data_IF_864280580384
#
_entry.id   IF_864280580384
#
_cell.length_a   1.000
_cell.length_b   1.000
_cell.length_c   1.000
_cell.angle_alpha   90.00
_cell.angle_beta   90.00
_cell.angle_gamma   90.00
#
_symmetry.space_group_name_H-M   'P 1'
#
loop_
_entity.id
_entity.type
_entity.pdbx_description
1 polymer ?
#
# COMPACT_ATOMS: atom_id res chain seq x y z
N UNK A 1 16.70 50.65 -7.80
CA UNK A 1 16.97 49.93 -8.87
C UNK A 1 18.29 49.53 -8.96
N UNK A 2 18.72 49.20 -7.88
CA UNK A 2 20.67 48.11 -8.02
C UNK A 2 20.09 46.81 -7.27
N UNK A 3 18.94 46.00 -7.27
CA UNK A 3 18.79 44.65 -7.05
C UNK A 3 18.93 44.03 -7.85
N UNK A 4 18.80 44.15 -8.73
CA UNK A 4 18.22 42.85 -10.32
C UNK A 4 20.28 42.66 -10.76
N UNK A 5 21.08 43.60 -10.24
CA UNK A 5 22.58 43.62 -11.08
C UNK A 5 23.34 42.36 -10.93
N UNK A 6 23.58 42.07 -9.80
CA UNK A 6 24.69 41.29 -9.22
C UNK A 6 24.00 39.39 -9.75
N UNK A 7 24.82 39.00 -10.73
CA UNK A 7 24.77 37.76 -10.58
C UNK A 7 25.33 37.00 -9.34
N UNK A 8 24.66 35.37 -9.30
CA UNK A 8 25.43 34.76 -7.95
C UNK A 8 26.37 34.31 -7.52
N UNK A 9 27.30 34.29 -9.00
CA UNK A 9 29.12 34.46 -8.66
C UNK A 9 29.62 36.09 -8.06
N UNK A 10 28.83 36.78 -8.40
CA UNK A 10 29.33 38.11 -8.36
C UNK A 10 28.90 38.45 -6.18
N UNK A 11 27.70 37.74 -6.00
CA UNK A 11 27.70 37.81 -5.05
C UNK A 11 28.16 37.45 -4.34
N UNK A 12 28.56 35.70 -4.17
CA UNK A 12 29.33 35.26 -3.53
C UNK A 12 30.92 35.46 -3.87
N UNK A 13 31.46 36.10 -4.23
CA UNK A 13 32.76 36.48 -4.68
C UNK A 13 32.50 37.93 -3.75
N UNK A 14 31.76 38.94 -3.46
CA UNK A 14 31.79 39.98 -2.65
C UNK A 14 31.68 39.22 -0.87
N UNK A 15 30.77 38.29 -0.82
CA UNK A 15 30.59 37.75 0.17
C UNK A 15 32.30 36.57 0.88
N UNK A 16 32.81 36.22 0.26
CA UNK A 16 34.55 35.54 -0.04
C UNK A 16 35.34 36.35 0.13
N UNK A 17 34.95 38.20 0.33
CA UNK A 17 36.45 39.02 1.17
C UNK A 17 37.27 39.20 0.29
N UNK A 18 37.34 39.03 -0.87
CA UNK A 18 37.96 39.63 -1.68
C UNK A 18 37.85 39.89 -3.25
N UNK A 19 37.50 41.13 -3.47
CA UNK A 19 36.93 40.80 -5.31
C UNK A 19 38.07 42.30 -5.79
N UNK A 20 39.05 41.42 -6.98
CA UNK A 20 39.25 42.17 -7.86
C UNK A 20 40.94 42.84 -7.00
N UNK A 21 41.21 42.19 -5.80
CA UNK A 21 42.23 42.61 -4.70
C UNK A 21 42.05 43.93 -4.16
N UNK A 22 40.48 43.98 -3.46
CA UNK A 22 40.51 45.34 -3.02
C UNK A 22 39.22 44.32 -2.05
N UNK A 23 39.71 44.49 -0.80
CA UNK A 23 38.39 44.02 0.40
C UNK A 23 37.63 44.84 0.23
N UNK A 24 36.15 44.46 0.50
CA UNK A 24 34.63 44.96 0.25
C UNK A 24 34.35 45.62 1.62
N UNK A 25 34.26 47.03 1.47
CA UNK A 25 33.32 47.95 2.13
C UNK A 25 32.54 46.65 3.34
N UNK A 26 32.33 47.68 4.66
CA UNK A 26 31.23 46.97 5.41
C UNK A 26 30.33 46.91 5.31
N UNK A 27 29.77 48.16 4.42
CA UNK A 27 28.80 48.50 4.23
C UNK A 27 27.93 47.50 2.83
N UNK A 28 28.87 47.10 2.03
CA UNK A 28 28.89 46.23 0.83
C UNK A 28 28.84 44.89 1.49
N UNK A 29 29.45 44.35 1.82
CA UNK A 29 29.21 43.25 2.70
C UNK A 29 27.71 43.12 3.51
N UNK A 30 27.60 43.76 4.15
CA UNK A 30 25.97 44.26 4.97
C UNK A 30 24.98 44.09 4.02
N UNK A 31 24.91 44.87 2.76
CA UNK A 31 23.96 44.78 1.54
C UNK A 31 24.57 43.50 0.81
N UNK A 32 25.23 42.70 0.65
CA UNK A 32 25.29 41.60 -0.02
C UNK A 32 24.81 40.43 0.67
N UNK A 33 25.16 40.65 1.84
CA UNK A 33 24.02 39.47 3.14
C UNK A 33 22.61 39.67 2.89
N UNK A 34 21.90 40.85 3.25
CA UNK A 34 20.34 41.19 3.07
C UNK A 34 19.85 40.67 1.84
N UNK A 35 20.97 40.94 0.41
CA UNK A 35 20.34 40.28 -0.86
C UNK A 35 20.38 38.90 -0.83
N UNK A 36 21.07 38.52 -0.26
CA UNK A 36 21.34 36.74 0.35
C UNK A 36 20.24 36.19 0.35
N UNK A 37 19.90 37.10 2.12
CA UNK A 37 18.54 36.25 2.41
C UNK A 37 17.16 36.64 1.86
N UNK A 38 17.43 37.74 1.54
CA UNK A 38 16.19 38.06 0.33
C UNK A 38 16.17 37.16 -0.78
N UNK A 39 17.04 36.63 -1.20
CA UNK A 39 16.71 35.63 -2.75
C UNK A 39 16.60 34.69 -1.78
N UNK A 40 16.99 33.67 -0.85
CA UNK A 40 16.71 32.44 -0.03
C UNK A 40 15.37 32.73 0.32
N UNK A 41 14.83 33.55 1.11
CA UNK A 41 13.71 33.79 1.15
C UNK A 41 12.41 33.74 -0.51
N UNK A 42 13.12 34.19 -0.91
CA UNK A 42 11.94 34.31 -2.35
C UNK A 42 11.80 32.75 -3.25
N UNK A 43 13.43 31.74 -3.17
CA UNK A 43 13.42 30.71 -3.22
C UNK A 43 12.33 29.98 -2.43
N UNK A 44 12.65 29.95 -0.94
CA UNK A 44 11.70 29.19 -0.30
C UNK A 44 10.13 29.41 -0.73
N UNK A 45 9.43 30.87 -0.84
CA UNK A 45 8.30 31.15 -0.85
C UNK A 45 7.87 30.76 -2.23
N UNK A 46 8.66 30.34 -3.71
CA UNK A 46 8.41 29.70 -4.67
C UNK A 46 8.00 28.42 -4.77
N UNK A 47 8.99 28.00 -4.19
CA UNK A 47 8.65 26.15 -3.88
C UNK A 47 7.44 26.48 -2.65
N UNK A 48 7.08 27.33 -2.01
CA UNK A 48 5.63 27.01 -1.26
C UNK A 48 4.37 27.20 -2.31
N UNK A 49 4.59 27.72 -2.99
CA UNK A 49 3.93 28.40 -3.89
C UNK A 49 3.15 27.47 -5.20
N UNK A 50 4.31 26.66 -5.43
CA UNK A 50 4.86 25.50 -6.35
C UNK A 50 4.07 24.26 -5.88
N UNK A 51 4.38 23.71 -5.05
CA UNK A 51 3.63 23.23 -3.62
C UNK A 51 2.21 23.63 -3.81
N UNK A 52 1.48 24.74 -3.43
CA UNK A 52 0.34 24.80 -3.27
C UNK A 52 -0.66 24.72 -4.90
N UNK A 53 -0.02 25.08 -6.02
CA UNK A 53 -0.43 24.42 -7.59
C UNK A 53 -0.74 23.44 -7.56
N UNK A 54 0.59 22.47 -7.36
CA UNK A 54 0.18 21.08 -7.98
C UNK A 54 -1.10 20.84 -6.71
N UNK A 55 -1.16 21.12 -5.28
CA UNK A 55 -2.42 20.58 -4.92
C UNK A 55 -3.62 21.14 -5.24
N UNK A 56 -3.73 22.23 -5.89
CA UNK A 56 -4.93 22.64 -6.25
C UNK A 56 -5.34 22.16 -7.81
N UNK A 57 -4.02 21.77 -8.40
CA UNK A 57 -4.61 20.89 -9.85
C UNK A 57 -4.73 19.92 -9.43
N UNK A 58 -4.63 19.34 -8.24
CA UNK A 58 -5.01 17.92 -7.70
C UNK A 58 -6.25 18.14 -7.82
N UNK A 59 -6.49 19.17 -7.09
CA UNK A 59 -7.74 18.92 -6.33
C UNK A 59 -9.12 19.25 -7.37
N UNK A 60 -8.59 20.04 -8.86
CA UNK A 60 -9.70 20.22 -9.83
C UNK A 60 -9.47 19.28 -10.73
N UNK A 61 -8.57 18.64 -10.58
CA UNK A 61 -8.58 16.77 -11.07
C UNK A 61 -9.48 15.89 -10.78
N UNK A 62 -9.66 15.89 -9.78
CA UNK A 62 -10.76 15.14 -8.63
C UNK A 62 -11.94 15.55 -8.63
N UNK A 63 -12.52 17.01 -8.74
CA UNK A 63 -13.58 17.92 -8.85
C UNK A 63 -14.26 17.55 -10.47
N UNK A 64 -13.58 17.18 -11.11
CA UNK A 64 -13.54 17.02 -12.99
C UNK A 64 -14.18 15.78 -12.71
N UNK A 65 -13.08 14.77 -12.22
CA UNK A 65 -13.80 13.04 -11.70
C UNK A 65 -15.29 13.24 -11.19
N UNK A 66 -15.74 13.58 -9.97
CA UNK A 66 -16.71 13.47 -9.51
C UNK A 66 -17.98 14.42 -10.50
N UNK A 67 -17.86 14.99 -11.28
CA UNK A 67 -18.50 15.96 -12.11
C UNK A 67 -19.05 14.77 -13.51
N UNK A 68 -18.13 13.68 -13.22
CA UNK A 68 -18.75 12.81 -15.00
C UNK A 68 -19.50 11.61 -13.86
N UNK A 69 -19.54 11.56 -12.26
CA UNK A 69 -20.37 10.37 -11.55
C UNK A 69 -21.66 10.99 -11.40
N UNK A 70 -22.39 12.23 -11.33
CA UNK A 70 -23.44 12.66 -11.34
C UNK A 70 -24.13 12.86 -12.36
N UNK A 71 -23.24 12.66 -14.12
CA UNK A 71 -23.50 12.65 -15.29
C UNK A 71 -24.20 10.87 -15.48
N UNK A 72 -24.52 9.82 -14.47
CA UNK A 72 -24.49 8.52 -15.12
C UNK A 72 -25.64 8.27 -15.13
N UNK A 73 -26.48 7.57 -16.20
CA UNK A 73 -27.55 7.22 -15.97
C UNK A 73 -27.76 5.87 -15.44
N UNK A 74 -28.88 5.43 -14.77
CA UNK A 74 -28.46 3.86 -14.16
C UNK A 74 -29.52 3.59 -15.03
N UNK A 75 -28.86 2.15 -15.29
CA UNK A 75 -29.52 0.99 -16.07
C UNK A 75 -30.21 0.10 -15.39
N UNK A 76 -30.35 -0.43 -13.97
CA UNK A 76 -31.55 -1.05 -13.46
C UNK A 76 -31.64 -0.33 -12.30
N UNK A 77 -32.67 -0.67 -10.92
CA UNK A 77 -32.71 -0.46 -9.94
C UNK A 77 -33.29 -1.79 -9.20
N UNK A 78 -33.16 -2.23 -7.87
CA UNK A 78 -33.03 -3.22 -7.20
C UNK A 78 -33.86 -2.54 -6.13
N UNK A 79 -34.21 -3.39 -4.63
CA UNK A 79 -34.67 -2.71 -3.52
C UNK A 79 -33.80 -3.32 -2.04
N UNK A 80 -34.01 -2.82 -1.15
CA UNK A 80 -33.75 -3.94 0.07
C UNK A 80 -33.78 -5.39 1.07
N UNK A 81 -35.55 -5.53 0.00
CA UNK A 81 -35.84 -6.94 0.02
C UNK A 81 -35.46 -7.71 -0.80
N UNK A 82 -35.28 -7.43 -1.99
CA UNK A 82 -34.03 -8.35 -3.09
C UNK A 82 -32.61 -8.62 -2.69
N UNK A 83 -31.77 -7.46 -1.96
CA UNK A 83 -30.47 -7.38 -1.77
C UNK A 83 -30.97 -8.66 -0.20
N UNK A 84 -32.07 -9.06 0.49
CA UNK A 84 -31.79 -9.57 1.55
C UNK A 84 -31.95 -11.06 0.67
N UNK A 85 -32.84 -11.04 -0.12
CA UNK A 85 -33.13 -12.90 -0.65
C UNK A 85 -32.41 -13.28 -1.64
N UNK A 86 -30.89 -11.97 -1.78
CA UNK A 86 -29.64 -12.50 -2.95
C UNK A 86 -29.07 -13.42 -1.91
N UNK A 87 -28.99 -12.28 -0.62
CA UNK A 87 -28.25 -12.95 0.58
C UNK A 87 -28.47 -14.28 1.33
N UNK A 88 -29.66 -14.58 1.30
CA UNK A 88 -30.18 -16.17 1.79
C UNK A 88 -30.30 -16.68 0.80
N UNK A 89 -30.86 -16.51 -0.64
CA UNK A 89 -31.03 -17.84 -1.25
C UNK A 89 -30.32 -17.58 -2.43
N UNK A 90 -29.29 -16.74 -2.95
CA UNK A 90 -28.07 -15.95 -4.14
C UNK A 90 -29.08 -15.55 -5.24
N UNK A 91 -30.34 -15.27 -5.01
CA UNK A 91 -31.01 -14.75 -6.65
C UNK A 91 -32.11 -13.69 -5.96
N UNK A 92 -31.93 -12.27 -6.65
CA UNK A 92 -33.28 -11.50 -6.53
C UNK A 92 -33.48 -10.89 -7.89
N UNK A 93 -34.77 -9.91 -7.42
CA UNK A 93 -35.23 -9.32 -8.95
C UNK A 93 -34.46 -7.94 -8.83
N UNK A 94 -34.42 -7.63 -10.75
CA UNK A 94 -33.58 -6.26 -10.92
C UNK A 94 -35.16 -6.03 -11.88
N UNK A 95 -35.32 -4.31 -11.55
CA UNK A 95 -36.37 -3.67 -12.05
C UNK A 95 -35.65 -2.32 -13.46
N UNK A 96 -36.39 -2.02 -13.63
CA UNK A 96 -36.66 -1.29 -15.16
C UNK A 96 -36.45 0.25 -14.41
N UNK A 97 -35.56 0.96 -14.56
CA UNK A 97 -35.39 2.60 -14.10
C UNK A 97 -36.62 2.95 -15.42
N UNK A 98 -36.70 2.92 -16.37
CA UNK A 98 -37.97 3.12 -16.99
C UNK A 98 -38.97 2.58 -17.70
N UNK A 99 -40.25 2.41 -17.33
CA UNK A 99 -40.79 2.97 -16.22
C UNK A 99 -40.44 2.59 -15.36
N UNK A 100 -40.50 3.24 -13.64
CA UNK A 100 -40.51 2.55 -12.21
C UNK A 100 -42.51 2.71 -12.28
N UNK A 101 -42.60 1.54 -11.93
CA UNK A 101 -43.59 0.63 -11.91
C UNK A 101 -44.61 1.84 -11.02
N UNK A 102 -45.90 2.55 -10.73
CA UNK A 102 -46.51 3.67 -10.25
C UNK A 102 -46.91 3.71 -8.76
N UNK A 103 -47.03 2.53 -8.63
CA UNK A 103 -47.14 2.43 -7.01
C UNK A 103 -45.41 1.54 -5.94
N UNK A 104 -44.87 1.80 -6.52
CA UNK A 104 -43.10 1.91 -5.98
C UNK A 104 -42.94 2.81 -5.13
N UNK A 105 -42.32 2.51 -3.54
CA UNK A 105 -42.27 3.84 -2.46
C UNK A 105 -40.78 4.05 -3.01
N UNK A 106 -40.61 4.93 -3.52
CA UNK A 106 -39.37 6.00 -4.07
C UNK A 106 -38.32 5.78 -2.83
N UNK A 107 -38.79 5.74 -1.78
CA UNK A 107 -37.83 5.18 -0.35
C UNK A 107 -36.91 4.38 -0.85
N UNK A 108 -37.76 3.03 -1.33
CA UNK A 108 -37.00 2.04 -1.41
C UNK A 108 -36.14 1.61 -2.72
N UNK A 109 -36.24 2.50 -3.58
CA UNK A 109 -35.35 2.67 -4.68
C UNK A 109 -33.58 2.70 -4.77
N UNK A 110 -33.11 1.36 -4.79
CA UNK A 110 -31.52 1.29 -5.13
C UNK A 110 -31.67 1.56 -6.26
N UNK A 111 -30.51 2.41 -7.05
CA UNK A 111 -30.35 2.38 -8.75
C UNK A 111 -29.01 1.92 -8.63
N UNK A 112 -29.26 0.53 -9.77
CA UNK A 112 -27.46 0.26 -9.98
C UNK A 112 -27.18 0.72 -11.22
N UNK A 113 -26.02 0.79 -11.63
CA UNK A 113 -25.41 1.13 -12.87
C UNK A 113 -24.44 0.18 -13.15
N UNK A 114 -23.88 0.36 -14.52
CA UNK A 114 -23.05 -0.58 -15.30
C UNK A 114 -21.67 -0.60 -14.99
N UNK A 115 -21.45 0.55 -14.39
CA UNK A 115 -19.88 0.84 -14.04
C UNK A 115 -19.08 1.04 -15.00
N UNK A 116 -18.32 2.23 -15.15
CA UNK A 116 -17.38 2.72 -14.23
C UNK A 116 -17.41 3.91 -13.29
N UNK A 117 -17.06 4.07 -11.95
CA UNK A 117 -16.98 5.59 -11.43
C UNK A 117 -15.73 5.30 -10.72
N UNK A 118 -14.49 5.52 -11.56
CA UNK A 118 -12.93 5.79 -10.72
C UNK A 118 -12.32 5.19 -9.66
N UNK A 119 -11.02 4.58 -9.70
CA UNK A 119 -10.03 4.42 -9.05
C UNK A 119 -10.64 4.44 -7.58
N UNK A 120 -10.81 6.12 -7.16
CA UNK A 120 -10.54 6.92 -6.45
C UNK A 120 -11.08 6.62 -5.14
N UNK A 121 -11.94 5.25 -5.04
CA UNK A 121 -12.43 4.77 -3.65
C UNK A 121 -11.06 4.17 -3.12
N UNK A 122 -10.25 3.48 -4.18
CA UNK A 122 -9.40 2.76 -3.45
C UNK A 122 -7.68 3.71 -3.09
N UNK A 123 -7.99 4.74 -4.06
CA UNK A 123 -6.80 5.88 -3.88
C UNK A 123 -7.03 6.70 -2.54
N UNK A 124 -8.27 7.13 -2.31
CA UNK A 124 -8.58 7.91 -1.23
C UNK A 124 -8.82 6.67 0.45
N UNK A 125 -9.47 5.56 0.01
CA UNK A 125 -9.03 4.62 1.20
C UNK A 125 -7.94 4.57 1.34
N UNK A 126 -6.85 4.21 0.38
CA UNK A 126 -5.39 3.80 0.55
C UNK A 126 -4.66 5.09 1.28
N UNK A 127 -4.59 6.42 0.95
CA UNK A 127 -4.25 7.77 1.41
C UNK A 127 -4.74 7.65 2.70
N UNK A 128 -6.12 7.74 3.39
CA UNK A 128 -6.73 7.26 4.79
C UNK A 128 -6.16 5.93 5.50
N UNK A 129 -5.93 5.12 4.53
CA UNK A 129 -5.12 4.19 5.77
C UNK A 129 -3.82 4.60 5.35
N UNK A 130 -2.87 4.85 4.44
CA UNK A 130 -1.96 5.19 4.98
C UNK A 130 -1.42 6.55 5.97
N UNK A 131 -2.10 7.03 6.29
CA UNK A 131 -2.66 8.36 7.51
C UNK A 131 -3.00 7.77 8.69
N UNK A 132 -3.36 6.64 8.84
CA UNK A 132 -3.77 5.65 9.78
C UNK A 132 -2.59 5.08 10.60
N UNK A 133 -2.20 4.37 9.48
CA UNK A 133 -0.62 3.81 9.32
C UNK A 133 0.65 4.63 10.24
N UNK A 134 0.91 5.79 9.36
CA UNK A 134 1.37 6.44 9.89
C UNK A 134 1.42 7.98 11.50
N UNK A 135 0.32 7.55 11.88
CA UNK A 135 -0.35 8.13 13.17
C UNK A 135 -0.43 10.11 11.88
N UNK A 136 -0.51 10.57 11.18
CA UNK A 136 -0.36 11.89 10.68
C UNK A 136 -1.98 12.24 10.63
N UNK A 137 -2.80 11.64 10.64
CA UNK A 137 -4.63 12.07 10.76
C UNK A 137 -4.48 13.08 11.90
N UNK A 138 -3.99 12.80 13.27
CA UNK A 138 -3.82 13.76 14.40
C UNK A 138 -3.75 15.27 14.27
N UNK A 139 -2.84 15.68 12.97
CA UNK A 139 -2.50 17.03 12.61
C UNK A 139 -3.13 17.35 11.90
N UNK A 140 -4.40 16.93 11.26
CA UNK A 140 -4.91 17.66 10.09
C UNK A 140 -6.69 17.98 11.45
N UNK A 141 -6.96 17.24 12.64
CA UNK A 141 -8.32 17.01 12.77
C UNK A 141 -8.38 18.45 14.47
N UNK A 142 -6.88 19.06 14.52
CA UNK A 142 -7.66 20.14 15.91
C UNK A 142 -7.85 21.40 15.87
N UNK A 143 -8.41 21.83 15.22
CA UNK A 143 -8.57 23.40 14.53
C UNK A 143 -10.23 23.47 15.05
N UNK A 144 -11.51 22.57 14.97
CA UNK A 144 -12.90 22.97 15.60
C UNK A 144 -13.07 21.34 16.39
N UNK A 145 -14.16 21.86 16.65
CA UNK A 145 -14.88 21.25 17.86
C UNK A 145 -15.81 19.51 17.42
N UNK A 146 -15.80 20.24 15.89
CA UNK A 146 -16.22 18.34 15.55
C UNK A 146 -14.59 17.67 15.13
N UNK A 147 -13.92 18.15 14.66
CA UNK A 147 -12.45 17.51 14.74
C UNK A 147 -11.62 17.13 15.91
N UNK A 148 -12.24 17.53 16.91
CA UNK A 148 -11.98 17.28 18.07
C UNK A 148 -12.99 15.67 19.09
N UNK A 149 -14.15 15.71 17.99
CA UNK A 149 -14.88 14.86 18.71
C UNK A 149 -14.34 13.33 17.45
N UNK A 150 -14.13 13.75 16.22
CA UNK A 150 -13.74 13.44 15.28
C UNK A 150 -11.94 12.45 15.72
N UNK A 151 -11.64 12.97 16.22
CA UNK A 151 -10.17 12.81 16.81
C UNK A 151 -10.41 11.57 18.21
N UNK A 152 -11.18 12.20 18.85
CA UNK A 152 -11.88 11.33 20.13
C UNK A 152 -12.70 9.77 19.53
N UNK A 153 -13.28 10.22 18.50
CA UNK A 153 -14.18 8.93 18.04
C UNK A 153 -12.99 7.69 17.69
N UNK A 154 -12.24 8.58 16.11
CA UNK A 154 -11.12 7.81 15.71
C UNK A 154 -9.89 7.45 16.42
N UNK A 155 -9.81 7.85 17.71
CA UNK A 155 -8.64 7.28 18.83
C UNK A 155 -9.21 6.45 19.54
N UNK A 156 -10.68 6.56 19.93
CA UNK A 156 -11.42 4.98 20.52
C UNK A 156 -11.50 4.37 19.72
N UNK A 157 -12.01 4.62 18.50
CA UNK A 157 -12.07 3.01 17.59
C UNK A 157 -11.03 2.27 17.30
N UNK A 158 -9.68 2.91 16.60
CA UNK A 158 -8.43 2.84 16.74
C UNK A 158 -7.83 2.24 18.26
N UNK A 159 -8.20 2.32 19.10
CA UNK A 159 -8.02 1.86 20.99
C UNK A 159 -8.54 0.78 20.78
N UNK A 160 -9.98 0.40 20.29
CA UNK A 160 -10.94 -0.52 20.47
C UNK A 160 -10.34 -1.74 19.43
N UNK A 161 -9.91 -1.45 18.33
CA UNK A 161 -9.26 -2.04 17.25
C UNK A 161 -7.64 -2.46 17.88
N UNK A 162 -7.24 -2.27 18.51
CA UNK A 162 -6.15 -2.35 19.49
C UNK A 162 -6.42 -2.98 20.60
N UNK A 163 -5.86 -4.27 20.94
CA UNK A 163 -5.93 -4.97 22.70
C UNK A 163 -5.59 -4.44 23.47
N UNK A 164 -6.20 -4.71 24.64
CA UNK A 164 -6.13 -3.30 25.98
C UNK A 164 -4.61 -3.57 26.25
N UNK A 165 -4.21 -2.44 26.70
CA UNK A 165 -2.79 -1.68 27.41
C UNK A 165 -2.33 -2.81 28.52
N UNK A 166 -2.41 -3.78 28.11
CA UNK A 166 -1.94 -5.71 29.12
C UNK A 166 -1.38 -6.67 27.98
N UNK A 167 -1.21 -6.35 26.84
CA UNK A 167 -0.22 -7.56 26.20
C UNK A 167 -0.17 -6.78 25.25
N UNK A 168 0.75 -5.92 25.34
CA UNK A 168 2.02 -5.60 23.92
C UNK A 168 3.06 -7.08 23.63
N UNK A 169 2.00 -7.75 23.07
CA UNK A 169 2.97 -8.67 22.95
C UNK A 169 3.60 -7.72 21.10
N UNK A 170 4.07 -6.92 20.77
CA UNK A 170 5.26 -6.66 19.67
C UNK A 170 5.91 -8.18 19.61
N UNK A 171 5.16 -9.19 18.80
CA UNK A 171 5.73 -10.16 18.33
C UNK A 171 7.02 -9.82 17.74
N UNK A 172 8.06 -9.88 18.57
CA UNK A 172 9.51 -10.36 18.20
C UNK A 172 9.17 -11.25 17.77
N UNK A 173 9.89 -11.54 16.47
CA UNK A 173 9.72 -12.74 15.28
C UNK A 173 10.67 -13.85 16.15
N UNK A 174 9.69 -14.65 16.81
CA UNK A 174 10.64 -15.80 17.15
C UNK A 174 11.36 -16.79 16.99
N UNK A 175 12.97 -16.92 17.59
CA UNK A 175 13.69 -17.95 16.65
C UNK A 175 13.62 -18.78 16.38
N UNK A 176 12.31 -19.48 16.37
CA UNK A 176 12.02 -20.70 15.15
C UNK A 176 11.18 -20.00 13.93
N UNK A 177 10.17 -18.96 13.99
CA UNK A 177 9.91 -18.00 13.08
C UNK A 177 10.99 -17.47 11.96
N UNK A 178 11.98 -17.01 12.83
CA UNK A 178 13.57 -16.19 12.22
C UNK A 178 14.26 -17.14 11.77
N UNK A 179 14.72 -18.67 12.01
CA UNK A 179 14.92 -19.66 11.15
C UNK A 179 14.07 -20.07 10.05
N UNK A 180 13.07 -20.29 10.47
CA UNK A 180 12.40 -20.43 8.97
C UNK A 180 12.74 -19.80 7.96
N UNK A 181 12.43 -18.18 8.04
CA UNK A 181 12.79 -17.63 7.34
C UNK A 181 13.86 -17.43 6.51
N UNK A 182 15.14 -17.62 7.43
CA UNK A 182 16.48 -17.74 7.17
C UNK A 182 16.46 -18.64 6.03
N UNK A 183 15.90 -20.30 6.09
CA UNK A 183 16.36 -21.18 5.58
C UNK A 183 15.72 -20.57 4.09
N UNK A 184 14.59 -20.28 4.24
CA UNK A 184 13.67 -20.29 2.86
C UNK A 184 14.56 -19.35 1.97
N UNK A 185 14.84 -18.55 3.50
CA UNK A 185 16.16 -17.36 1.79
C UNK A 185 17.29 -18.43 1.48
N UNK A 186 17.96 -19.09 2.14
CA UNK A 186 18.71 -20.03 1.91
C UNK A 186 18.55 -20.57 1.05
N UNK A 187 17.32 -21.32 0.74
CA UNK A 187 16.80 -22.22 -0.69
C UNK A 187 17.35 -21.46 -1.61
N UNK A 188 16.76 -20.21 -1.54
CA UNK A 188 16.39 -19.23 -2.77
C UNK A 188 17.82 -18.82 -3.42
N UNK A 189 18.48 -18.33 -2.16
CA UNK A 189 19.96 -17.41 -2.08
C UNK A 189 21.16 -18.33 -2.53
N UNK A 190 20.82 -19.61 -2.09
CA UNK A 190 22.21 -20.40 -2.19
C UNK A 190 22.29 -21.37 -2.64
N UNK A 191 20.75 -21.94 -2.49
CA UNK A 191 20.32 -23.62 -3.57
C UNK A 191 19.88 -23.58 -4.83
N UNK A 192 19.78 -22.31 -4.93
CA UNK A 192 18.95 -21.20 -6.80
C UNK A 192 17.14 -22.12 -6.67
N UNK A 193 16.69 -22.80 -5.74
CA UNK A 193 15.54 -23.24 -5.35
C UNK A 193 14.48 -21.88 -5.35
N UNK A 194 14.37 -21.17 -6.69
CA UNK A 194 13.89 -20.23 -7.33
C UNK A 194 12.39 -20.29 -6.77
N UNK A 195 11.19 -19.04 -6.55
CA UNK A 195 10.00 -19.39 -6.40
C UNK A 195 9.20 -19.95 -8.07
N UNK A 196 10.20 -19.18 -9.07
CA UNK A 196 9.54 -19.85 -10.16
C UNK A 196 9.95 -21.35 -10.64
N UNK A 197 11.12 -21.58 -9.98
CA UNK A 197 10.93 -23.32 -9.84
C UNK A 197 10.26 -23.84 -9.16
N UNK A 198 9.64 -23.88 -8.55
CA UNK A 198 8.76 -24.14 -7.39
C UNK A 198 7.28 -24.34 -8.30
N UNK A 199 7.14 -23.41 -8.79
CA UNK A 199 5.99 -23.66 -9.57
C UNK A 199 5.78 -24.43 -10.59
N UNK A 200 6.63 -25.14 -11.24
CA UNK A 200 6.76 -26.13 -11.79
C UNK A 200 6.64 -27.40 -11.40
N UNK A 201 6.63 -27.62 -9.87
CA UNK A 201 5.76 -28.49 -9.19
C UNK A 201 4.45 -28.65 -8.86
N UNK A 202 4.10 -29.70 -9.21
CA UNK A 202 2.07 -30.30 -9.35
C UNK A 202 1.68 -31.05 -8.47
N UNK A 203 3.03 -32.05 -8.18
CA UNK A 203 2.44 -33.19 -7.59
C UNK A 203 2.52 -33.41 -6.06
N UNK A 204 2.57 -32.07 -6.00
CA UNK A 204 2.91 -32.02 -3.75
C UNK A 204 4.26 -32.61 -3.69
N UNK A 205 5.25 -32.48 -4.11
CA UNK A 205 6.80 -32.30 -4.27
C UNK A 205 7.20 -31.75 -3.17
N UNK A 206 7.09 -30.21 -3.39
CA UNK A 206 7.44 -30.05 -2.24
C UNK A 206 7.21 -29.95 -0.88
N UNK A 207 5.94 -31.03 -0.72
CA UNK A 207 5.41 -31.30 0.51
C UNK A 207 5.87 -32.60 1.18
N UNK A 208 5.81 -33.43 0.06
CA UNK A 208 6.59 -34.89 0.01
C UNK A 208 8.41 -34.72 0.61
N UNK A 209 8.73 -33.79 -0.11
CA UNK A 209 10.13 -33.52 0.49
C UNK A 209 10.08 -33.05 2.02
N UNK A 210 8.76 -31.90 2.36
CA UNK A 210 8.74 -31.63 3.47
C UNK A 210 8.83 -33.21 4.72
N UNK A 211 7.68 -33.95 4.44
CA UNK A 211 7.59 -34.81 4.77
C UNK A 211 8.90 -35.98 5.28
N UNK A 212 9.85 -35.93 4.38
CA UNK A 212 11.12 -36.55 4.46
C UNK A 212 12.16 -35.95 5.33
N UNK A 213 11.76 -34.41 5.66
CA UNK A 213 12.82 -33.79 6.37
C UNK A 213 12.43 -34.33 7.98
N UNK A 214 10.43 -34.22 7.93
CA UNK A 214 9.93 -34.18 9.35
C UNK A 214 10.47 -35.88 10.05
N UNK A 215 10.14 -36.90 9.55
CA UNK A 215 10.39 -38.32 9.23
C UNK A 215 11.79 -39.14 8.54
N UNK A 216 13.02 -38.58 8.67
CA UNK A 216 14.51 -39.40 7.73
C UNK A 216 14.27 -40.45 7.80
N UNK A 217 13.74 -41.01 8.48
CA UNK A 217 13.67 -42.88 8.31
C UNK A 217 12.51 -43.42 7.32
N UNK A 218 11.57 -42.61 6.54
CA UNK A 218 10.64 -42.42 5.98
C UNK A 218 10.73 -41.92 4.30
N UNK A 219 12.25 -41.14 4.13
CA UNK A 219 12.54 -40.27 3.55
C UNK A 219 12.97 -40.95 1.83
N UNK A 220 12.54 -42.71 1.69
CA UNK A 220 12.99 -43.57 0.78
C UNK A 220 11.25 -43.46 0.06
N UNK A 221 10.09 -43.41 1.03
CA UNK A 221 8.77 -43.44 0.57
C UNK A 221 8.23 -41.93 -0.30
N UNK A 222 9.11 -40.58 0.51
CA UNK A 222 8.46 -39.46 0.19
C UNK A 222 9.29 -38.35 -0.58
N UNK A 223 10.55 -39.01 -0.63
CA UNK A 223 11.52 -38.06 -0.95
C UNK A 223 11.15 -37.90 -2.97
N UNK A 224 10.76 -36.68 -3.72
CA UNK A 224 10.48 -36.97 -4.75
C UNK A 224 11.50 -37.73 -6.13
N UNK A 225 11.51 -38.58 -6.85
CA UNK A 225 11.76 -39.56 -7.15
C UNK A 225 12.60 -38.97 -8.28
N UNK A 226 12.38 -37.49 -8.97
CA UNK A 226 12.57 -37.15 -9.92
C UNK A 226 13.96 -36.00 -8.97
N UNK A 227 13.79 -36.06 -7.93
CA UNK A 227 15.19 -34.93 -7.19
C UNK A 227 16.27 -35.85 -7.04
N UNK A 228 17.86 -35.33 -6.89
CA UNK A 228 18.85 -36.11 -7.02
C UNK A 228 18.65 -36.42 -5.14
N UNK A 229 18.91 -37.70 -4.93
CA UNK A 229 19.27 -37.66 -3.20
C UNK A 229 20.16 -37.38 -3.01
N UNK A 230 21.65 -36.71 -3.22
CA UNK A 230 22.48 -35.87 -2.68
C UNK A 230 22.57 -35.01 -2.24
N UNK A 231 21.12 -34.38 -2.63
CA UNK A 231 20.30 -32.87 -2.05
C UNK A 231 19.57 -33.31 -0.81
N UNK A 232 19.42 -34.44 -0.89
CA UNK A 232 18.62 -35.13 1.03
C UNK A 232 19.87 -35.02 1.62
N UNK A 233 19.47 -33.76 3.06
CA UNK A 233 20.60 -33.52 3.67
C UNK A 233 19.89 -33.42 5.10
N UNK A 234 19.46 -34.75 5.65
CA UNK A 234 19.15 -34.54 7.03
C UNK A 234 20.13 -34.09 7.95
N UNK A 235 19.84 -33.46 9.70
CA UNK A 235 20.82 -33.15 10.24
C UNK A 235 20.06 -33.50 11.83
N UNK A 236 20.54 -33.08 13.22
CA UNK A 236 19.43 -32.51 13.53
C UNK A 236 17.92 -32.60 13.56
N UNK A 237 16.85 -32.74 14.61
CA UNK A 237 15.56 -32.96 14.49
C UNK A 237 14.93 -31.18 14.73
N UNK A 238 15.65 -30.79 15.31
CA UNK A 238 14.96 -28.78 14.97
C UNK A 238 15.60 -28.38 13.54
N UNK A 239 16.20 -28.28 13.40
CA UNK A 239 17.05 -28.26 12.07
C UNK A 239 16.70 -28.97 10.80
N UNK A 240 15.54 -30.49 11.19
CA UNK A 240 14.97 -30.80 9.75
C UNK A 240 13.05 -30.13 9.91
N UNK A 241 13.12 -30.09 10.73
CA UNK A 241 11.72 -29.36 11.34
C UNK A 241 11.57 -27.63 10.70
N UNK A 242 12.98 -27.10 10.89
CA UNK A 242 12.83 -25.77 10.24
C UNK A 242 13.45 -25.76 8.56
N UNK A 243 13.81 -26.57 7.78
CA UNK A 243 14.12 -27.33 6.49
C UNK A 243 12.44 -27.85 5.92
N UNK A 244 11.62 -28.68 7.19
CA UNK A 244 10.54 -28.99 6.01
C UNK A 244 9.14 -27.78 6.59
N UNK A 245 9.68 -26.85 7.35
CA UNK A 245 8.62 -25.66 7.18
C UNK A 245 9.06 -25.00 5.85
N UNK A 246 10.26 -24.57 5.94
CA UNK A 246 10.77 -23.72 4.93
C UNK A 246 10.67 -24.25 3.30
N UNK A 247 10.14 -25.46 3.23
CA UNK A 247 9.63 -26.29 2.03
C UNK A 247 8.19 -26.25 2.24
N UNK A 248 7.52 -26.51 3.56
CA UNK A 248 6.00 -25.91 3.66
C UNK A 248 5.80 -24.29 2.84
N UNK A 249 6.59 -23.39 3.23
CA UNK A 249 6.31 -22.54 3.27
C UNK A 249 6.73 -22.02 1.33
N UNK A 250 7.20 -22.71 1.07
CA UNK A 250 7.62 -22.52 -0.61
C UNK A 250 6.08 -23.07 -1.13
N UNK A 251 5.64 -23.91 -0.50
CA UNK A 251 4.48 -24.65 -1.69
C UNK A 251 2.79 -24.15 -1.10
N UNK A 252 3.12 -23.14 0.12
CA UNK A 252 2.41 -22.11 0.19
C UNK A 252 2.33 -21.05 -0.66
N UNK A 253 3.65 -20.15 -0.83
CA UNK A 253 3.78 -19.24 -1.88
C UNK A 253 3.47 -19.61 -3.34
N UNK A 254 3.68 -21.05 -3.66
CA UNK A 254 3.19 -21.46 -4.64
C UNK A 254 2.08 -21.50 -5.16
N UNK A 255 1.14 -21.96 -4.15
CA UNK A 255 -0.23 -22.05 -4.39
C UNK A 255 -1.00 -20.52 -4.38
N UNK A 256 -0.52 -19.76 -3.70
CA UNK A 256 -1.15 -18.84 -3.37
C UNK A 256 -1.04 -17.52 -5.12
N UNK A 257 0.09 -17.92 -5.68
CA UNK A 257 1.05 -17.46 -7.04
C UNK A 257 -0.46 -17.99 -8.06
N UNK A 258 -0.68 -19.67 -7.88
CA UNK A 258 -1.56 -19.71 -8.83
C UNK A 258 -3.05 -19.45 -8.61
N UNK A 259 -3.43 -19.02 -7.44
CA UNK A 259 -4.59 -18.37 -7.14
C UNK A 259 -4.92 -17.19 -7.82
N UNK A 260 -3.68 -16.37 -7.21
CA UNK A 260 -3.93 -15.02 -8.15
C UNK A 260 -4.02 -14.91 -9.40
N UNK A 261 -3.16 -15.85 -10.23
CA UNK A 261 -3.00 -15.57 -11.59
C UNK A 261 -4.71 -16.36 -12.14
N UNK A 262 -5.13 -17.49 -11.85
CA UNK A 262 -6.28 -17.80 -11.70
C UNK A 262 -7.43 -16.76 -11.20
N UNK A 263 -7.52 -15.89 -10.52
CA UNK A 263 -8.56 -14.46 -10.55
C UNK A 263 -8.45 -13.75 -11.95
N UNK A 264 -6.92 -13.39 -11.89
CA UNK A 264 -6.53 -12.36 -13.18
C UNK A 264 -6.70 -13.27 -14.53
N UNK A 265 -6.89 -14.52 -14.81
CA UNK A 265 -7.11 -14.74 -16.39
C UNK A 265 -8.70 -15.17 -16.55
N UNK A 266 -9.47 -14.95 -15.20
CA UNK A 266 -10.75 -14.85 -15.49
C UNK A 266 -11.66 -13.25 -15.48
N UNK A 267 -10.88 -12.69 -14.97
CA UNK A 267 -11.06 -10.97 -15.35
C UNK A 267 -10.78 -10.29 -16.78
N UNK A 268 -9.56 -11.02 -17.57
CA UNK A 268 -9.29 -10.71 -18.71
C UNK A 268 -10.29 -11.50 -19.66
N UNK A 269 -11.28 -12.73 -19.68
CA UNK A 269 -12.06 -13.29 -20.18
C UNK A 269 -13.77 -12.59 -20.37
N UNK A 270 -13.88 -11.69 -19.48
CA UNK A 270 -15.14 -10.74 -20.00
C UNK A 270 -14.84 -9.50 -20.32
#
# INVERSE_FOLDING_TARGET
MISDRLTDEQLAEILSGVVDGVEPTTQELAMATELQELREQNELQRGELLKAHITLLNQQKQLQKYRNVDSAEPVVWTDEQELRDVKRDGFGYLFTVNPITPHVDPHRVIKLFAVPPAPGVYDDVLNIIGLLENNEWAEHCTNTVLGSLLESEITRLVGMTQPAPGESVSQSLTDALRDVIAERQRQISVKGWTPEHDDTYIGYELAAAAISYIEPAEAENYWPADWHDDSFRPSDYRRNLVKASALLVAELERLDRISATSVLSEVDRE
#
